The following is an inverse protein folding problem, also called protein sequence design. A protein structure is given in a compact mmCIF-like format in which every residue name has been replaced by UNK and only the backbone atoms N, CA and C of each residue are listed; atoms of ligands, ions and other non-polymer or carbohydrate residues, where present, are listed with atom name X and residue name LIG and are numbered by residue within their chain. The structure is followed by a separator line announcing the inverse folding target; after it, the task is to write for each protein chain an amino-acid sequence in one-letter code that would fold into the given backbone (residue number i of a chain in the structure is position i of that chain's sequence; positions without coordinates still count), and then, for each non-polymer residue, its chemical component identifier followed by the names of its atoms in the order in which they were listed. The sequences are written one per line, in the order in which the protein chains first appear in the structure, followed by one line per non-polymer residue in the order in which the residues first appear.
data_IF_489080059093
#
_entry.id   IF_489080059093
#
_cell.length_a   1.000
_cell.length_b   1.000
_cell.length_c   1.000
_cell.angle_alpha   90.00
_cell.angle_beta   90.00
_cell.angle_gamma   90.00
#
_symmetry.space_group_name_H-M   'P 1'
#
loop_
_entity.id
_entity.type
_entity.pdbx_description
1 polymer ?
#
# COMPACT_ATOMS: atom_id res chain seq x y z
N UNK A 1 -5.35 5.02 -3.62
CA UNK A 1 -3.94 4.52 -3.81
C UNK A 1 -3.60 3.84 -5.49
N UNK A 2 -2.64 4.03 -6.03
CA UNK A 2 -1.86 3.46 -7.38
C UNK A 2 -1.08 2.50 -7.17
N UNK A 3 -0.92 2.29 -8.07
CA UNK A 3 -0.11 0.41 -7.96
C UNK A 3 -0.65 -0.51 -7.24
N UNK A 4 -2.14 -0.83 -6.60
CA UNK A 4 -2.37 -1.46 -5.80
C UNK A 4 -2.54 -2.70 -6.15
N UNK A 5 -2.73 -3.07 -7.43
CA UNK A 5 -3.46 -4.33 -8.22
C UNK A 5 -4.61 -4.56 -8.89
N UNK A 6 -5.33 -3.09 -8.85
CA UNK A 6 -6.95 -3.21 -8.90
C UNK A 6 -6.41 -4.11 -10.29
N UNK A 7 -5.72 -3.20 -11.47
CA UNK A 7 -6.25 -3.44 -12.73
C UNK A 7 -5.95 -5.16 -12.93
N UNK A 8 -5.06 -5.76 -12.08
CA UNK A 8 -5.11 -6.86 -12.26
C UNK A 8 -6.37 -7.93 -11.82
N UNK A 9 -6.58 -7.32 -10.56
CA UNK A 9 -8.27 -7.85 -10.03
C UNK A 9 -9.24 -7.57 -11.00
N UNK A 10 -9.65 -6.56 -11.80
CA UNK A 10 -10.25 -6.53 -12.76
C UNK A 10 -10.43 -7.12 -13.93
N UNK A 11 -8.86 -7.49 -14.41
CA UNK A 11 -8.91 -8.34 -15.72
C UNK A 11 -9.34 -9.75 -15.19
N UNK A 12 -9.30 -10.02 -13.91
CA UNK A 12 -9.11 -11.56 -13.43
C UNK A 12 -10.86 -11.93 -13.57
N UNK A 13 -11.75 -10.18 -12.87
CA UNK A 13 -13.27 -10.36 -12.95
C UNK A 13 -13.56 -10.93 -14.19
N UNK A 14 -13.17 -10.03 -15.23
CA UNK A 14 -13.43 -9.96 -16.13
C UNK A 14 -13.76 -11.13 -16.99
N UNK A 15 -12.56 -11.94 -16.97
CA UNK A 15 -12.56 -13.43 -17.90
C UNK A 15 -13.43 -14.42 -17.09
N UNK A 16 -13.94 -14.09 -15.62
CA UNK A 16 -14.70 -15.08 -14.62
C UNK A 16 -16.14 -14.73 -14.84
N UNK A 17 -16.33 -13.41 -15.12
CA UNK A 17 -18.07 -13.09 -15.41
C UNK A 17 -18.29 -12.79 -16.74
N UNK A 18 -19.24 -13.34 -16.98
CA UNK A 18 -20.09 -13.07 -18.27
C UNK A 18 -21.01 -11.59 -18.54
N UNK A 19 -20.74 -11.17 -19.79
CA UNK A 19 -21.20 -10.01 -19.87
C UNK A 19 -21.07 -9.11 -19.62
N UNK A 20 -19.76 -8.80 -18.87
CA UNK A 20 -18.66 -8.24 -18.40
C UNK A 20 -18.25 -6.80 -19.17
N UNK A 21 -18.18 -5.77 -18.79
CA UNK A 21 -17.77 -4.75 -19.22
C UNK A 21 -16.73 -3.95 -18.27
N UNK A 22 -15.88 -3.36 -18.54
CA UNK A 22 -15.02 -1.95 -17.40
C UNK A 22 -15.00 -0.99 -18.25
N UNK A 23 -14.31 0.06 -17.39
CA UNK A 23 -14.33 1.49 -17.54
C UNK A 23 -12.99 1.84 -17.08
N UNK A 24 -12.15 1.91 -17.23
CA UNK A 24 -10.40 2.56 -16.40
C UNK A 24 -10.73 4.14 -16.44
N UNK A 25 -10.69 4.23 -15.04
CA UNK A 25 -10.68 5.77 -14.16
C UNK A 25 -9.10 6.61 -14.98
N UNK A 26 -8.36 5.97 -15.31
CA UNK A 26 -7.48 6.25 -16.33
C UNK A 26 -7.47 6.58 -17.73
N UNK A 27 -7.82 6.41 -17.83
CA UNK A 27 -8.73 6.51 -19.57
C UNK A 27 -9.11 8.26 -19.66
N UNK A 28 -9.59 8.71 -18.24
CA UNK A 28 -10.33 10.07 -18.36
C UNK A 28 -9.24 11.19 -17.99
N UNK A 29 -7.95 10.69 -18.11
CA UNK A 29 -7.01 12.20 -17.88
C UNK A 29 -7.06 13.42 -18.85
N UNK A 30 -7.30 14.28 -18.54
CA UNK A 30 -7.71 15.22 -19.32
C UNK A 30 -6.17 15.62 -20.04
N UNK A 31 -6.08 15.63 -21.33
CA UNK A 31 -5.62 15.21 -22.35
C UNK A 31 -4.84 16.96 -22.35
N UNK A 32 -3.48 16.98 -22.55
CA UNK A 32 -2.70 18.37 -22.51
C UNK A 32 -2.84 19.05 -24.48
N UNK A 33 -3.58 18.51 -25.24
CA UNK A 33 -4.00 18.76 -26.55
C UNK A 33 -5.11 19.51 -26.68
N UNK A 34 -6.28 19.43 -25.57
CA UNK A 34 -7.26 20.41 -25.54
C UNK A 34 -7.21 22.01 -24.59
N UNK A 35 -5.94 21.86 -23.78
CA UNK A 35 -5.88 22.90 -22.93
C UNK A 35 -4.30 23.03 -23.21
N UNK A 36 -4.04 24.49 -22.59
CA UNK A 36 -2.23 24.71 -22.49
C UNK A 36 -1.70 23.50 -21.29
N UNK A 37 -0.61 23.40 -21.95
CA UNK A 37 -0.17 21.99 -21.14
C UNK A 37 -0.04 22.49 -19.20
N UNK A 38 -0.34 23.88 -19.10
CA UNK A 38 0.22 24.08 -17.31
C UNK A 38 -1.30 24.29 -16.40
N UNK A 39 -2.63 23.57 -16.92
CA UNK A 39 -3.80 23.49 -16.35
C UNK A 39 -4.06 22.30 -15.52
N UNK A 40 -3.01 21.16 -15.37
CA UNK A 40 -3.06 20.38 -14.45
C UNK A 40 -1.91 20.87 -13.17
N UNK A 41 -3.12 21.74 -11.96
CA UNK A 41 -2.68 22.83 -10.85
C UNK A 41 -0.96 21.59 -10.54
N UNK A 42 -0.16 23.25 -10.60
CA UNK A 42 1.47 22.37 -10.13
C UNK A 42 1.23 23.14 -8.70
N UNK A 43 1.54 21.97 -7.34
CA UNK A 43 1.26 22.49 -6.36
C UNK A 43 2.72 23.64 -6.37
N UNK A 44 2.57 23.99 -4.28
CA UNK A 44 3.25 24.82 -4.27
C UNK A 44 5.24 24.18 -4.08
N UNK A 45 4.94 22.86 -4.24
CA UNK A 45 6.18 21.62 -4.10
C UNK A 45 6.63 21.73 -5.25
N UNK A 46 6.10 22.12 -6.51
CA UNK A 46 6.47 22.23 -8.14
C UNK A 46 5.92 21.07 -8.56
N UNK A 47 5.33 19.84 -8.25
CA UNK A 47 4.58 18.80 -8.71
C UNK A 47 3.41 19.14 -9.06
N UNK A 48 3.05 18.15 -10.19
CA UNK A 48 1.71 18.05 -10.93
C UNK A 48 0.84 17.47 -10.30
N UNK A 49 -0.14 17.94 -9.63
CA UNK A 49 -1.38 16.89 -8.87
C UNK A 49 -2.17 16.11 -9.78
N UNK A 50 -1.56 15.16 -9.67
CA UNK A 50 -2.12 13.90 -10.70
C UNK A 50 -3.21 13.15 -9.95
N UNK A 51 -2.94 13.11 -8.56
CA UNK A 51 -3.51 12.21 -8.07
C UNK A 51 -5.08 13.04 -7.14
N UNK A 52 -5.51 14.12 -7.83
CA UNK A 52 -6.90 14.51 -7.83
C UNK A 52 -7.90 14.82 -8.99
N UNK A 53 -9.42 15.17 -8.05
CA UNK A 53 -10.22 14.82 -9.38
C UNK A 53 -10.38 15.71 -10.54
N UNK A 54 -9.46 17.41 -10.31
CA UNK A 54 -9.70 18.31 -11.24
C UNK A 54 -8.75 17.66 -12.73
N UNK A 55 -7.95 16.80 -12.23
CA UNK A 55 -6.92 16.26 -13.71
C UNK A 55 -7.79 14.93 -14.46
N UNK A 56 -8.98 14.65 -13.94
CA UNK A 56 -9.89 13.86 -14.52
C UNK A 56 -10.89 14.61 -14.93
N UNK A 57 -11.70 14.29 -16.26
CA UNK A 57 -12.51 14.78 -17.07
C UNK A 57 -13.90 13.66 -16.22
N UNK A 58 -14.44 13.71 -15.36
CA UNK A 58 -15.51 12.87 -14.64
C UNK A 58 -16.66 12.85 -14.81
N UNK A 59 -17.14 14.12 -15.79
CA UNK A 59 -18.52 14.35 -16.58
C UNK A 59 -18.34 13.16 -17.52
N UNK A 60 -17.18 13.14 -18.41
CA UNK A 60 -17.08 12.08 -19.93
C UNK A 60 -17.40 10.89 -19.14
N UNK A 61 -16.56 10.80 -18.12
CA UNK A 61 -16.81 9.07 -17.41
C UNK A 61 -17.81 8.72 -17.17
N UNK A 62 -18.76 10.14 -16.23
CA UNK A 62 -20.14 9.54 -16.25
C UNK A 62 -20.54 9.57 -17.68
N UNK A 63 -20.91 10.16 -18.26
CA UNK A 63 -21.07 10.08 -19.30
C UNK A 63 -21.31 8.64 -20.26
N UNK A 64 -20.11 8.06 -20.03
CA UNK A 64 -19.80 7.06 -20.55
C UNK A 64 -20.64 5.87 -19.49
N UNK A 65 -20.64 5.87 -18.16
CA UNK A 65 -21.44 5.51 -17.48
C UNK A 65 -22.70 5.74 -17.53
N UNK A 66 -23.98 6.61 -18.02
CA UNK A 66 -25.03 6.86 -18.58
C UNK A 66 -25.21 6.03 -19.78
N UNK A 67 -24.26 6.24 -20.59
CA UNK A 67 -24.46 5.26 -21.76
C UNK A 67 -24.45 3.71 -21.58
N UNK A 68 -23.77 3.29 -20.94
CA UNK A 68 -23.84 1.69 -20.47
C UNK A 68 -25.17 1.46 -19.47
N UNK A 69 -25.65 2.07 -19.37
CA UNK A 69 -26.93 2.38 -18.04
C UNK A 69 -27.92 2.03 -19.49
N UNK A 70 -27.98 2.99 -20.20
CA UNK A 70 -28.84 2.77 -21.14
C UNK A 70 -29.32 1.93 -22.02
N UNK A 71 -28.20 1.18 -22.70
CA UNK A 71 -27.89 0.22 -23.67
C UNK A 71 -26.53 -1.00 -22.99
N UNK A 72 -26.35 -1.69 -22.12
CA UNK A 72 -25.18 -2.26 -21.93
C UNK A 72 -24.87 -3.59 -23.27
N UNK A 73 -25.95 -3.85 -23.75
CA UNK A 73 -25.37 -4.61 -24.96
C UNK A 73 -25.03 -3.87 -26.41
N UNK A 74 -25.51 -2.28 -26.34
CA UNK A 74 -24.88 -1.52 -27.39
C UNK A 74 -23.82 -1.43 -27.09
N UNK A 75 -23.49 -0.98 -25.70
CA UNK A 75 -21.72 -0.35 -25.59
C UNK A 75 -21.26 -1.58 -25.36
N UNK A 76 -21.19 -2.90 -25.05
CA UNK A 76 -20.48 -4.11 -24.94
C UNK A 76 -19.94 -4.10 -26.44
N UNK A 77 -20.98 -3.71 -27.87
CA UNK A 77 -20.32 -3.67 -28.67
C UNK A 77 -20.00 -3.35 -29.02
N UNK A 78 -19.68 -1.59 -29.28
CA UNK A 78 -18.77 -0.66 -29.48
C UNK A 78 -17.41 -0.79 -28.84
N UNK A 79 -17.59 -1.33 -27.68
CA UNK A 79 -16.50 -1.74 -26.81
C UNK A 79 -15.53 -3.22 -27.42
N UNK A 80 -15.94 -3.98 -28.12
CA UNK A 80 -15.65 -5.03 -28.98
C UNK A 80 -15.60 -6.24 -27.93
N UNK A 81 -16.01 -6.28 -26.45
CA UNK A 81 -16.62 -6.84 -25.58
C UNK A 81 -17.76 -8.07 -26.78
N UNK A 82 -17.48 -9.62 -26.64
CA UNK A 82 -18.23 -10.69 -27.58
C UNK A 82 -19.28 -11.15 -26.24
N UNK A 83 -20.79 -10.61 -26.24
CA UNK A 83 -21.79 -11.19 -25.43
C UNK A 83 -21.46 -12.32 -25.61
N UNK A 84 -21.91 -13.21 -24.73
CA UNK A 84 -22.46 -14.46 -25.16
C UNK A 84 -23.55 -14.65 -25.18
N UNK A 85 -24.52 -15.25 -26.50
CA UNK A 85 -26.10 -15.11 -26.62
C UNK A 85 -26.74 -16.15 -25.80
N UNK A 86 -25.38 -16.88 -25.02
CA UNK A 86 -26.86 -17.49 -24.18
C UNK A 86 -26.63 -17.54 -22.78
N UNK A 87 -25.74 -16.10 -22.30
CA UNK A 87 -25.42 -16.12 -21.12
C UNK A 87 -27.14 -15.18 -20.21
N UNK A 88 -27.32 -15.07 -19.03
CA UNK A 88 -28.46 -14.25 -18.44
C UNK A 88 -28.68 -13.11 -18.97
N UNK A 89 -29.71 -12.52 -19.42
CA UNK A 89 -29.89 -10.86 -19.43
C UNK A 89 -29.25 -10.12 -18.27
N UNK A 90 -28.53 -10.31 -17.55
CA UNK A 90 -27.60 -10.07 -16.53
C UNK A 90 -26.53 -9.29 -16.76
N UNK A 91 -25.99 -7.70 -17.11
CA UNK A 91 -25.65 -7.15 -17.53
C UNK A 91 -23.99 -6.54 -16.67
N UNK A 92 -23.03 -6.95 -16.53
CA UNK A 92 -22.45 -6.41 -15.34
C UNK A 92 -20.84 -4.98 -15.46
N UNK A 93 -20.85 -4.02 -15.22
CA UNK A 93 -19.90 -3.28 -15.60
C UNK A 93 -19.09 -3.07 -14.17
N UNK A 94 -17.65 -3.34 -14.45
CA UNK A 94 -16.82 -2.94 -13.54
C UNK A 94 -15.65 -1.68 -13.64
N UNK A 95 -16.32 -0.79 -12.74
CA UNK A 95 -15.53 0.80 -12.21
C UNK A 95 -13.95 0.59 -11.50
N UNK A 96 -13.11 0.58 -12.27
CA UNK A 96 -11.85 0.50 -11.70
C UNK A 96 -11.31 1.97 -11.85
N UNK A 97 -10.71 2.53 -10.95
CA UNK A 97 -9.99 3.58 -10.64
C UNK A 97 -9.60 4.08 -9.37
N UNK A 98 -9.00 5.00 -8.73
CA UNK A 98 -8.03 5.02 -7.47
C UNK A 98 -8.94 6.66 -6.74
N UNK A 99 -9.72 7.33 -7.64
CA UNK A 99 -10.67 8.55 -7.12
C UNK A 99 -12.60 7.84 -7.04
N UNK A 100 -12.72 6.89 -7.25
CA UNK A 100 -14.14 6.51 -7.66
C UNK A 100 -14.82 7.24 -6.73
N UNK A 101 -14.53 7.06 -5.42
CA UNK A 101 -15.70 7.45 -4.18
C UNK A 101 -15.93 8.66 -3.92
N UNK A 102 -14.77 9.71 -4.61
CA UNK A 102 -14.71 11.05 -4.22
C UNK A 102 -15.60 11.60 -5.36
N UNK A 103 -16.69 10.96 -5.95
CA UNK A 103 -17.08 11.90 -7.14
C UNK A 103 -18.72 11.38 -7.10
N UNK A 104 -18.95 12.76 -6.33
CA UNK A 104 -20.36 11.77 -5.60
C UNK A 104 -21.27 11.21 -6.94
N UNK A 105 -21.52 12.32 -7.78
CA UNK A 105 -22.30 11.66 -9.23
C UNK A 105 -22.30 9.91 -9.26
N UNK A 106 -21.23 9.69 -9.09
CA UNK A 106 -21.17 7.70 -9.63
C UNK A 106 -21.42 6.99 -8.24
N UNK A 107 -20.85 7.83 -7.02
CA UNK A 107 -21.40 6.99 -5.83
C UNK A 107 -23.17 6.35 -5.44
N UNK A 108 -23.84 7.22 -6.17
CA UNK A 108 -25.38 7.02 -6.11
C UNK A 108 -25.99 5.93 -6.94
N UNK A 109 -24.99 5.48 -7.83
CA UNK A 109 -24.62 4.31 -9.28
C UNK A 109 -24.65 2.70 -8.68
N UNK A 110 -23.43 2.30 -7.61
CA UNK A 110 -22.89 1.75 -7.39
C UNK A 110 -23.61 0.67 -6.61
N UNK A 111 -23.74 -0.66 -7.50
CA UNK A 111 -24.25 -1.43 -6.47
C UNK A 111 -23.10 -2.47 -5.47
N UNK A 112 -22.33 -2.62 -5.47
CA UNK A 112 -21.24 -3.02 -4.55
C UNK A 112 -20.08 -1.97 -4.60
N UNK A 113 -19.18 -2.09 -3.49
CA UNK A 113 -17.92 -1.02 -3.44
C UNK A 113 -17.34 -2.02 -3.07
N UNK A 114 -15.78 -2.15 -3.34
CA UNK A 114 -14.97 -2.61 -2.95
C UNK A 114 -13.68 -1.69 -3.33
N UNK A 115 -12.62 -1.95 -1.89
CA UNK A 115 -11.62 -1.17 -1.75
C UNK A 115 -10.34 -1.86 -1.50
N UNK A 116 -9.50 -1.79 -1.99
CA UNK A 116 -8.18 -2.87 -2.02
C UNK A 116 -7.04 -1.33 -1.38
N UNK A 117 -6.83 -2.13 -0.13
CA UNK A 117 -5.85 -1.50 0.65
C UNK A 117 -4.64 -2.30 0.86
N UNK A 118 -3.41 -1.25 0.87
CA UNK A 118 -2.15 -2.22 0.71
C UNK A 118 -1.42 -1.05 1.38
N UNK A 119 -0.74 -1.45 2.41
CA UNK A 119 0.51 -0.50 3.32
C UNK A 119 1.08 0.40 3.07
N UNK A 120 0.81 1.47 2.89
CA UNK A 120 1.43 2.83 2.58
C UNK A 120 2.89 2.39 2.14
N UNK A 121 4.01 2.15 2.62
CA UNK A 121 5.43 1.15 2.47
C UNK A 121 5.43 -0.08 1.26
N UNK A 122 4.55 -0.62 1.04
CA UNK A 122 5.09 -1.67 -0.38
C UNK A 122 4.11 -0.65 -1.34
N UNK A 123 3.09 0.36 -0.85
CA UNK A 123 3.20 0.98 -1.99
C UNK A 123 3.91 2.18 -2.90
N UNK A 124 4.43 2.94 -1.62
CA UNK A 124 6.06 3.59 -2.17
C UNK A 124 6.34 2.94 -2.81
N UNK A 125 7.23 1.45 -2.17
CA UNK A 125 7.82 0.07 -3.02
C UNK A 125 7.67 0.22 -4.70
N UNK A 126 6.32 -0.18 -4.41
CA UNK A 126 5.47 -0.81 -6.14
C UNK A 126 5.81 0.76 -7.08
N UNK A 127 5.23 1.88 -6.48
CA UNK A 127 5.74 3.20 -7.34
C UNK A 127 6.93 3.68 -7.63
N UNK A 128 8.20 3.38 -6.40
CA UNK A 128 9.85 3.07 -6.66
C UNK A 128 9.62 2.10 -8.00
N UNK A 129 9.06 1.44 -8.42
CA UNK A 129 9.31 0.19 -9.05
C UNK A 129 8.76 0.45 -10.33
N UNK A 130 8.13 1.02 -10.55
CA UNK A 130 7.44 1.42 -12.15
C UNK A 130 7.73 2.27 -12.89
N UNK A 131 8.95 2.65 -12.70
CA UNK A 131 9.12 3.31 -13.92
C UNK A 131 9.54 5.16 -13.29
N UNK A 132 8.81 5.20 -12.84
CA UNK A 132 8.78 7.04 -12.60
C UNK A 132 10.29 7.52 -12.29
N UNK A 133 10.99 6.87 -11.54
CA UNK A 133 12.17 6.83 -11.18
C UNK A 133 13.20 6.20 -12.49
N UNK A 134 14.61 7.19 -12.32
CA UNK A 134 15.53 6.66 -13.56
C UNK A 134 16.11 5.29 -12.30
N UNK A 135 16.72 4.60 -12.75
CA UNK A 135 17.02 3.10 -12.27
C UNK A 135 18.44 3.77 -11.56
N UNK A 136 18.87 4.79 -11.74
CA UNK A 136 20.36 5.17 -11.01
C UNK A 136 19.93 5.93 -9.81
N UNK A 137 18.55 6.45 -9.81
CA UNK A 137 17.68 7.58 -8.61
C UNK A 137 17.14 6.20 -7.90
N UNK A 138 16.45 5.09 -8.32
CA UNK A 138 16.11 4.11 -7.57
C UNK A 138 17.19 3.12 -6.98
N UNK A 139 18.23 2.99 -7.45
CA UNK A 139 19.51 2.43 -6.92
C UNK A 139 20.29 3.22 -5.66
N UNK A 140 20.16 4.66 -6.12
CA UNK A 140 20.65 5.22 -4.98
C UNK A 140 20.05 5.20 -3.65
N UNK A 141 18.48 5.40 -3.79
CA UNK A 141 18.14 5.62 -2.64
C UNK A 141 17.63 4.09 -1.75
N UNK A 142 17.71 3.28 -2.51
CA UNK A 142 17.85 1.44 -1.93
C UNK A 142 19.02 1.27 -1.48
N UNK A 143 20.14 1.43 -1.90
CA UNK A 143 21.61 1.97 -1.06
C UNK A 143 21.65 2.29 -0.21
N UNK A 144 20.92 3.86 0.26
CA UNK A 144 20.92 4.63 1.51
C UNK A 144 20.15 3.61 2.58
N UNK A 145 18.86 3.77 2.30
CA UNK A 145 17.72 2.74 3.17
C UNK A 145 18.66 1.52 3.39
N UNK A 146 19.43 0.98 2.84
CA UNK A 146 19.96 -0.28 3.01
C UNK A 146 21.02 -0.05 4.15
N UNK A 147 22.02 0.83 3.86
CA UNK A 147 22.82 1.60 4.72
C UNK A 147 22.59 2.43 6.03
N UNK A 148 21.34 3.03 6.15
CA UNK A 148 20.95 3.12 7.00
C UNK A 148 20.33 2.68 7.62
N UNK A 149 19.19 1.60 7.37
CA UNK A 149 19.08 -0.02 8.31
C UNK A 149 20.12 -0.46 9.07
N UNK A 150 21.03 -1.35 8.10
CA UNK A 150 22.54 -1.46 9.04
C UNK A 150 23.29 -0.56 9.92
N UNK A 151 23.31 0.61 10.00
CA UNK A 151 23.75 1.91 10.54
C UNK A 151 22.88 1.82 12.02
N UNK A 152 21.26 1.81 12.22
CA UNK A 152 21.06 1.71 13.18
C UNK A 152 20.69 0.19 14.00
N UNK A 153 21.17 -0.99 13.06
CA UNK A 153 20.90 -2.36 13.81
C UNK A 153 22.20 -2.06 14.86
N UNK A 154 23.24 -1.30 14.17
CA UNK A 154 24.37 -1.43 15.15
C UNK A 154 24.58 -0.67 16.48
N UNK A 155 23.94 0.24 16.70
CA UNK A 155 23.26 1.04 17.47
C UNK A 155 22.48 0.70 18.49
N UNK A 156 21.68 -0.38 18.78
CA UNK A 156 21.07 -1.01 19.33
C UNK A 156 21.80 -2.42 20.15
N UNK A 157 22.84 -2.53 20.16
CA UNK A 157 23.48 -3.54 20.63
C UNK A 157 24.63 -3.12 21.26
N UNK A 158 25.00 -1.81 21.96
CA UNK A 158 25.47 -1.70 23.14
C UNK A 158 25.01 -2.12 24.42
N UNK A 159 25.40 -2.89 25.34
CA UNK A 159 24.89 -2.88 26.79
C UNK A 159 25.18 -1.74 27.65
N UNK A 160 24.27 -1.03 28.16
CA UNK A 160 24.66 -0.18 28.79
C UNK A 160 25.70 -0.25 29.96
N UNK A 161 26.90 0.59 29.94
CA UNK A 161 27.90 0.39 30.87
C UNK A 161 27.40 1.04 32.56
N UNK A 162 28.26 -0.03 33.36
CA UNK A 162 28.57 0.04 34.52
C UNK A 162 27.93 0.96 35.87
N UNK A 163 27.16 -0.11 36.45
CA UNK A 163 26.96 0.14 37.75
C UNK A 163 28.43 0.66 38.64
N UNK A 164 28.35 1.41 39.50
CA UNK A 164 29.72 2.08 40.62
C UNK A 164 29.91 1.03 41.19
N UNK A 165 31.06 0.57 41.45
CA UNK A 165 31.24 -0.19 42.51
C UNK A 165 31.50 0.11 43.65
N UNK A 166 30.81 -0.40 44.93
CA UNK A 166 30.69 -0.11 46.55
C UNK A 166 32.15 -0.14 47.15
N UNK A 167 33.12 0.35 47.86
CA UNK A 167 34.12 -0.17 48.40
C UNK A 167 33.85 -0.91 49.70
N UNK A 168 34.74 -2.32 49.43
CA UNK A 168 35.33 -2.79 50.72
C UNK A 168 35.28 -2.49 52.06
N UNK A 169 34.88 -3.01 53.49
CA UNK A 169 35.37 -2.76 54.46
C UNK A 169 36.23 -4.21 54.84
N UNK A 170 37.15 -4.03 55.88
CA UNK A 170 38.06 -4.78 56.78
C UNK A 170 37.70 -6.16 56.89
N UNK A 171 37.44 -7.32 56.82
CA UNK A 171 37.24 -8.23 57.54
C UNK A 171 37.42 -9.70 57.83
N UNK A 172 39.13 -10.16 58.00
CA UNK A 172 39.76 -10.65 58.88
C UNK A 172 39.58 -12.32 58.37
N UNK A 173 40.70 -13.02 58.04
CA UNK A 173 40.52 -14.40 58.27
C UNK A 173 41.85 -14.83 57.99
N UNK A 174 43.12 -15.54 58.99
CA UNK A 174 43.71 -16.94 58.55
C UNK A 174 44.38 -17.18 60.26
N UNK A 175 44.09 -18.44 60.57
CA UNK A 175 44.24 -19.01 61.62
C UNK A 175 43.86 -20.11 61.50
N UNK A 176 44.48 -21.58 60.87
CA UNK A 176 44.66 -22.71 61.34
C UNK A 176 44.42 -23.26 62.90
N UNK A 177 44.20 -24.50 63.65
CA UNK A 177 44.34 -25.64 63.15
C UNK A 177 43.33 -26.51 64.46
N UNK A 178 42.80 -28.01 64.05
CA UNK A 178 42.48 -29.13 65.27
C UNK A 178 41.64 -28.76 66.34
N UNK A 179 40.64 -29.70 66.87
CA UNK A 179 40.27 -30.92 66.51
C UNK A 179 38.85 -31.29 66.96
N UNK A 180 38.45 -32.60 66.59
CA UNK A 180 36.88 -33.29 66.38
C UNK A 180 37.10 -33.39 68.16
N UNK A 181 36.12 -34.30 68.73
CA UNK A 181 35.17 -34.68 68.19
C UNK A 181 33.64 -34.61 69.33
N UNK A 182 32.02 -35.15 69.06
CA UNK A 182 31.37 -35.98 69.71
C UNK A 182 30.20 -34.56 70.40
N UNK A 183 28.68 -35.29 70.36
CA UNK A 183 28.31 -36.11 69.87
C UNK A 183 26.98 -35.79 70.05
N UNK A 184 25.62 -36.40 69.53
CA UNK A 184 24.27 -36.46 69.47
C UNK A 184 23.37 -35.25 68.85
N UNK A 185 23.20 -36.10 67.92
CA UNK A 185 21.84 -36.00 67.28
C UNK A 185 20.32 -35.38 68.52
N UNK A 186 19.13 -35.71 68.35
CA UNK A 186 17.99 -35.11 66.95
C UNK A 186 17.11 -34.54 67.25
N UNK A 187 16.74 -33.88 65.74
CA UNK A 187 15.25 -33.74 65.44
C UNK A 187 14.61 -32.92 66.32
N UNK A 188 14.18 -31.76 65.68
CA UNK A 188 12.24 -31.54 65.20
C UNK A 188 11.77 -30.14 64.77
N UNK A 189 11.11 -30.40 63.65
CA UNK A 189 10.10 -29.75 63.11
C UNK A 189 10.24 -28.38 62.56
#
# INVERSE_FOLDING_TARGET
MTNGGKTTLTNSLLRALPNCCVIHQDDFFKAPLFQPQDQIAVGEDGFKQWDVLESLDMEAMLDTVQAWLSSPQKFARAHGVSLQPEASDTHILLLEGFLLYSYKPLVDLYSRRYFLTVPYEECKWRRYLDGTKSREELFREVLEDIQNSLLNRSQESAPSSACPARPQGPGRGCGHRTARPAASQPDIV
#
